data_IF_470571667259
#
_entry.id   IF_470571667259
#
_cell.length_a   1.000
_cell.length_b   1.000
_cell.length_c   1.000
_cell.angle_alpha   90.00
_cell.angle_beta   90.00
_cell.angle_gamma   90.00
#
_symmetry.space_group_name_H-M   'P 1'
#
loop_
_entity.id
_entity.type
_entity.pdbx_description
1 polymer ?
#
# COMPACT_ATOMS: atom_id res chain seq x y z
N UNK A 1 -18.42 60.73 4.88
CA UNK A 1 -17.13 61.56 5.18
C UNK A 1 -16.62 61.26 6.34
N UNK A 2 -15.32 61.01 6.66
CA UNK A 2 -14.32 60.08 7.35
C UNK A 2 -14.65 59.04 8.53
N UNK A 3 -13.77 58.27 8.88
CA UNK A 3 -12.53 58.35 9.12
C UNK A 3 -12.54 56.66 9.69
N UNK A 4 -11.95 55.97 8.98
CA UNK A 4 -10.28 55.71 9.28
C UNK A 4 -9.83 55.03 10.75
N UNK A 5 -9.75 53.51 10.94
CA UNK A 5 -9.18 53.28 11.85
C UNK A 5 -8.28 51.93 11.27
N UNK A 6 -7.18 52.40 11.89
CA UNK A 6 -6.23 51.76 11.61
C UNK A 6 -5.27 50.99 13.25
N UNK A 7 -4.94 49.87 13.38
CA UNK A 7 -4.51 49.30 14.10
C UNK A 7 -3.79 47.29 13.50
N UNK A 8 -3.02 47.79 13.35
CA UNK A 8 -1.45 47.47 14.22
C UNK A 8 -1.56 46.38 15.38
N UNK A 9 0.12 45.99 15.48
CA UNK A 9 0.19 44.44 16.11
C UNK A 9 -0.41 43.35 15.84
N UNK A 10 0.93 42.01 15.74
CA UNK A 10 1.53 41.81 16.71
C UNK A 10 2.60 40.75 16.07
N UNK A 11 4.06 41.21 16.75
CA UNK A 11 5.05 39.63 16.94
C UNK A 11 4.64 38.51 16.38
N UNK A 12 5.67 37.57 15.25
CA UNK A 12 5.70 36.39 15.13
C UNK A 12 7.28 35.75 15.89
N UNK A 13 6.73 35.50 16.93
CA UNK A 13 7.36 34.90 17.48
C UNK A 13 7.76 33.69 16.87
N UNK A 14 8.89 32.85 16.69
CA UNK A 14 8.99 31.75 16.02
C UNK A 14 9.05 30.86 17.40
N UNK A 15 8.42 29.57 16.92
CA UNK A 15 8.09 27.86 17.62
C UNK A 15 9.17 27.60 16.73
N UNK A 16 10.49 26.91 17.58
CA UNK A 16 10.95 25.96 16.79
C UNK A 16 10.52 24.52 17.33
N UNK A 17 9.74 24.34 16.13
CA UNK A 17 9.39 22.94 16.71
C UNK A 17 10.36 21.93 16.62
N UNK A 18 10.75 21.83 18.40
CA UNK A 18 11.57 20.17 18.24
C UNK A 18 10.84 18.68 18.02
N UNK A 19 11.01 18.25 16.66
CA UNK A 19 10.06 17.15 16.60
C UNK A 19 11.16 15.93 17.67
N UNK A 20 10.60 15.28 18.48
CA UNK A 20 10.96 14.09 18.70
C UNK A 20 10.87 13.04 17.35
N UNK A 21 11.80 12.03 17.10
CA UNK A 21 12.07 11.90 16.10
C UNK A 21 11.91 10.05 16.58
N UNK A 22 10.39 9.89 17.43
CA UNK A 22 10.42 8.14 17.63
C UNK A 22 10.92 6.99 16.53
N UNK A 23 11.69 6.52 16.53
CA UNK A 23 11.85 5.58 15.83
C UNK A 23 10.81 4.50 15.51
N UNK A 24 9.97 4.92 14.37
CA UNK A 24 9.17 4.39 13.69
C UNK A 24 10.17 2.93 13.05
N UNK A 25 10.04 1.64 12.80
CA UNK A 25 9.83 0.88 12.17
C UNK A 25 9.25 1.13 10.79
N UNK A 26 9.66 1.61 9.87
CA UNK A 26 8.30 2.29 8.98
C UNK A 26 8.25 0.79 8.25
N UNK A 27 7.29 0.16 8.65
CA UNK A 27 6.58 -0.20 7.76
C UNK A 27 6.05 -0.34 6.20
N UNK A 28 6.12 -0.99 5.34
CA UNK A 28 5.69 -0.85 4.11
C UNK A 28 4.31 -0.70 3.93
N UNK A 29 3.65 0.22 3.39
CA UNK A 29 2.09 0.35 3.06
C UNK A 29 1.67 0.99 1.43
N UNK A 30 1.01 0.33 0.79
CA UNK A 30 0.64 0.81 -0.74
C UNK A 30 -0.88 0.57 -0.19
N UNK A 31 -1.80 2.15 -1.10
CA UNK A 31 -2.96 1.62 -1.53
C UNK A 31 -3.69 2.19 -2.53
N UNK A 32 -4.70 1.51 -3.08
CA UNK A 32 -5.19 2.07 -4.51
C UNK A 32 -6.55 1.64 -4.94
N UNK A 33 -7.16 1.64 -5.76
CA UNK A 33 -8.47 0.79 -6.18
C UNK A 33 -8.47 -0.28 -7.42
N UNK A 34 -9.25 -1.08 -6.62
CA UNK A 34 -9.57 -2.62 -7.82
C UNK A 34 -11.83 -2.14 -8.03
N UNK A 35 -11.58 -1.67 -9.16
CA UNK A 35 -12.49 -1.37 -9.68
C UNK A 35 -13.28 -0.40 -8.71
N UNK A 36 -14.73 -0.71 -8.10
CA UNK A 36 -15.41 -0.39 -7.04
C UNK A 36 -14.49 -0.42 -5.69
N UNK A 37 -14.06 -1.33 -5.42
CA UNK A 37 -13.17 -1.86 -4.29
C UNK A 37 -11.80 -1.25 -4.23
N UNK A 38 -11.60 -0.46 -3.05
CA UNK A 38 -10.34 0.08 -2.05
C UNK A 38 -9.46 -0.75 -1.89
N UNK A 39 -8.49 -0.80 -2.03
CA UNK A 39 -7.32 -1.93 -1.76
C UNK A 39 -6.13 -1.11 -1.01
N UNK A 40 -5.94 -1.86 0.11
CA UNK A 40 -4.76 -1.45 1.02
C UNK A 40 -3.66 -2.67 1.08
N UNK A 41 -2.65 -2.45 0.33
CA UNK A 41 -1.41 -3.84 0.73
C UNK A 41 -0.19 -3.27 1.81
N UNK A 42 -0.40 -3.98 2.70
CA UNK A 42 1.44 -3.55 3.11
C UNK A 42 1.68 -4.56 3.83
N UNK A 43 2.87 -4.70 5.00
CA UNK A 43 4.28 -5.52 5.26
C UNK A 43 4.90 -4.39 6.59
N UNK A 44 4.49 -5.18 7.95
CA UNK A 44 5.14 -4.84 9.35
C UNK A 44 6.18 -4.23 8.92
N UNK A 45 7.42 -4.52 7.82
CA UNK A 45 8.47 -4.34 7.64
C UNK A 45 8.81 -3.84 6.68
N UNK A 46 10.47 -3.05 6.14
CA UNK A 46 10.13 -3.03 4.44
C UNK A 46 10.15 -4.24 3.65
N UNK A 47 10.37 -4.49 2.60
CA UNK A 47 10.41 -5.19 1.58
C UNK A 47 11.68 -5.76 1.19
N UNK A 48 11.73 -6.67 1.38
CA UNK A 48 12.81 -7.51 0.78
C UNK A 48 13.33 -8.46 0.27
N UNK A 49 14.72 -8.98 -0.44
CA UNK A 49 14.82 -9.64 -1.50
C UNK A 49 15.03 -11.05 -0.83
N UNK A 50 13.40 -11.79 -0.72
CA UNK A 50 13.22 -13.11 -0.17
C UNK A 50 11.59 -12.97 0.05
N UNK A 51 11.43 -13.80 1.63
CA UNK A 51 9.96 -13.95 2.03
C UNK A 51 9.80 -12.58 2.46
N UNK A 52 8.84 -12.17 2.36
CA UNK A 52 7.93 -10.96 2.57
C UNK A 52 6.81 -11.61 2.91
N UNK A 53 6.00 -11.03 4.54
CA UNK A 53 4.43 -11.15 4.70
C UNK A 53 4.08 -9.77 4.16
N UNK A 54 3.01 -10.13 3.30
CA UNK A 54 1.91 -9.15 2.88
C UNK A 54 0.66 -9.12 3.61
N UNK A 55 -0.10 -8.48 3.48
CA UNK A 55 -1.70 -8.41 4.36
C UNK A 55 -2.19 -7.65 3.11
N UNK A 56 -3.52 -7.87 2.83
CA UNK A 56 -4.38 -6.99 2.29
C UNK A 56 -5.36 -6.57 2.98
N UNK A 57 -6.06 -5.49 3.25
CA UNK A 57 -7.29 -5.04 3.58
C UNK A 57 -7.65 -4.51 2.07
N UNK A 58 -9.32 -5.02 1.99
CA UNK A 58 -10.08 -4.72 1.24
C UNK A 58 -11.61 -3.99 1.47
N UNK A 59 -11.44 -2.44 0.75
CA UNK A 59 -12.96 -2.22 1.45
C UNK A 59 -13.66 -1.73 0.09
N UNK A 60 -14.98 -1.76 0.67
CA UNK A 60 -16.51 -1.51 -0.36
C UNK A 60 -17.14 -0.16 0.37
N UNK A 61 -17.13 0.65 -0.46
CA UNK A 61 -18.10 2.12 -0.07
C UNK A 61 -16.77 2.69 1.10
N UNK A 62 -15.90 2.59 1.88
CA UNK A 62 -15.37 3.23 3.05
C UNK A 62 -15.32 1.72 3.92
N UNK A 63 -16.26 1.09 3.87
CA UNK A 63 -15.88 -0.51 5.21
C UNK A 63 -15.12 -1.67 4.36
N UNK A 64 -14.70 -2.14 5.49
CA UNK A 64 -13.74 -3.28 5.49
C UNK A 64 -14.99 -4.14 4.83
N UNK A 65 -14.27 -5.79 3.94
CA UNK A 65 -15.11 -6.60 3.73
C UNK A 65 -14.11 -7.32 3.75
N UNK A 66 -14.55 -9.02 4.08
CA UNK A 66 -13.76 -10.09 4.51
C UNK A 66 -14.64 -11.51 3.54
N UNK A 67 -15.97 -11.03 2.68
CA UNK A 67 -16.30 -11.73 1.66
C UNK A 67 -15.99 -12.26 0.35
N UNK A 68 -14.55 -11.69 0.69
CA UNK A 68 -13.91 -12.04 -1.16
C UNK A 68 -13.53 -13.40 -1.14
N UNK A 69 -13.95 -14.17 -2.21
CA UNK A 69 -14.16 -15.75 -2.41
C UNK A 69 -12.64 -15.95 -2.78
N UNK A 70 -11.81 -14.75 -3.43
CA UNK A 70 -10.34 -14.94 -4.04
C UNK A 70 -9.53 -13.83 -3.39
N UNK A 71 -8.67 -13.74 -2.80
CA UNK A 71 -7.59 -12.83 -3.05
C UNK A 71 -5.94 -13.69 -3.56
N UNK A 72 -5.71 -12.86 -4.57
CA UNK A 72 -4.21 -13.73 -5.26
C UNK A 72 -3.65 -12.18 -5.25
N UNK A 73 -2.44 -12.26 -4.84
CA UNK A 73 -1.14 -11.49 -5.10
C UNK A 73 -0.05 -11.84 -5.76
N UNK A 74 -0.03 -11.37 -6.67
CA UNK A 74 0.91 -11.67 -7.83
C UNK A 74 1.65 -10.37 -8.07
N UNK A 75 2.68 -10.78 -8.14
CA UNK A 75 4.31 -9.54 -8.33
C UNK A 75 5.27 -10.67 -9.52
N UNK A 76 5.62 -9.65 -9.84
CA UNK A 76 6.80 -10.00 -11.30
C UNK A 76 7.56 -9.25 -11.98
N UNK A 77 8.66 -9.16 -12.30
CA UNK A 77 9.51 -8.92 -13.17
C UNK A 77 9.51 -8.66 -14.44
N UNK A 78 8.78 -7.87 -15.49
CA UNK A 78 9.29 -8.31 -17.18
C UNK A 78 10.29 -8.65 -17.70
N UNK A 79 9.97 -8.88 -18.62
CA UNK A 79 11.75 -9.28 -19.05
C UNK A 79 12.39 -8.25 -19.14
N UNK A 80 14.06 -8.51 -19.30
CA UNK A 80 14.89 -7.23 -19.99
C UNK A 80 16.30 -7.74 -20.10
N UNK A 81 16.56 -6.91 -21.34
CA UNK A 81 17.99 -7.92 -21.69
C UNK A 81 18.80 -8.52 -20.82
N UNK A 82 18.88 -9.65 -20.77
CA UNK A 82 20.21 -10.30 -20.15
C UNK A 82 19.21 -10.45 -18.52
N UNK A 83 17.70 -10.73 -18.61
CA UNK A 83 17.66 -11.34 -17.52
C UNK A 83 15.83 -11.98 -17.85
N UNK A 84 15.53 -13.07 -17.37
CA UNK A 84 14.29 -13.37 -17.66
C UNK A 84 12.88 -13.24 -17.15
N UNK A 85 11.96 -13.18 -17.32
CA UNK A 85 10.87 -13.07 -16.78
C UNK A 85 10.74 -13.48 -15.41
N UNK A 86 10.51 -13.16 -14.32
CA UNK A 86 10.23 -14.04 -13.30
C UNK A 86 8.61 -13.60 -12.36
N UNK A 87 8.61 -14.42 -11.88
CA UNK A 87 6.89 -14.05 -11.10
C UNK A 87 7.01 -14.72 -9.76
N UNK A 88 5.93 -14.46 -8.80
CA UNK A 88 5.80 -15.08 -7.62
C UNK A 88 4.01 -14.79 -7.64
N UNK A 89 3.15 -15.98 -7.56
CA UNK A 89 1.61 -15.79 -7.37
C UNK A 89 1.46 -16.43 -5.80
N UNK A 90 0.91 -15.47 -5.15
CA UNK A 90 0.13 -16.00 -3.52
C UNK A 90 -1.50 -15.91 -3.33
N UNK A 91 -1.95 -17.27 -3.12
CA UNK A 91 -3.24 -16.97 -3.16
C UNK A 91 -3.12 -17.05 -1.51
N UNK A 92 -3.86 -15.63 -1.07
CA UNK A 92 -3.57 -15.12 0.08
C UNK A 92 -5.06 -15.78 1.43
N UNK A 93 -4.77 -15.70 2.38
CA UNK A 93 -5.21 -16.55 3.20
C UNK A 93 -6.39 -15.57 4.45
N UNK A 94 -7.57 -15.63 4.34
CA UNK A 94 -8.42 -14.39 5.72
C UNK A 94 -7.37 -14.78 6.70
N UNK A 95 -7.32 -13.53 7.45
CA UNK A 95 -7.12 -13.32 8.61
C UNK A 95 -7.35 -11.90 9.46
N UNK A 96 -8.45 -12.82 10.29
CA UNK A 96 -9.73 -11.38 11.01
C UNK A 96 -10.14 -10.34 9.76
N UNK A 97 -9.29 -9.07 9.91
CA UNK A 97 -10.36 -8.26 8.50
C UNK A 97 -8.93 -8.00 7.95
N UNK A 98 -8.73 -8.83 7.15
CA UNK A 98 -7.30 -8.87 6.08
C UNK A 98 -7.19 -10.03 5.65
N UNK A 99 -6.19 -10.21 4.56
CA UNK A 99 -6.06 -11.17 3.63
C UNK A 99 -4.59 -11.79 4.21
N UNK A 100 -3.49 -12.58 4.12
CA UNK A 100 -2.42 -12.57 4.43
C UNK A 100 -1.72 -13.30 3.54
N UNK A 101 -0.17 -13.33 3.39
CA UNK A 101 0.18 -14.36 2.49
C UNK A 101 1.69 -13.67 2.44
N UNK A 102 2.80 -14.56 2.41
CA UNK A 102 4.18 -14.85 2.41
C UNK A 102 4.47 -15.12 1.20
N UNK A 103 4.95 -13.69 0.47
CA UNK A 103 5.39 -13.29 -1.19
C UNK A 103 6.96 -13.53 -1.11
N UNK A 104 7.58 -13.94 -2.41
CA UNK A 104 9.02 -14.52 -2.72
C UNK A 104 9.08 -13.17 -3.56
N UNK A 105 10.18 -12.05 -3.47
CA UNK A 105 10.79 -11.43 -4.08
C UNK A 105 12.48 -11.91 -4.24
N UNK A 106 12.51 -12.74 -5.41
CA UNK A 106 13.76 -13.00 -6.09
C UNK A 106 15.03 -12.41 -5.49
N UNK A 107 15.03 -11.36 -6.29
CA UNK A 107 15.68 -10.02 -6.53
C UNK A 107 15.31 -8.84 -6.31
N UNK A 108 16.43 -8.12 -5.99
CA UNK A 108 16.07 -6.39 -5.38
C UNK A 108 15.82 -6.18 -7.16
N UNK A 109 15.25 -4.81 -6.66
CA UNK A 109 14.56 -3.95 -8.07
C UNK A 109 13.15 -3.57 -7.89
N UNK A 110 12.85 -3.37 -9.11
CA UNK A 110 10.81 -3.11 -9.45
C UNK A 110 10.48 -3.91 -9.87
N UNK A 111 9.47 -4.30 -8.83
CA UNK A 111 8.63 -5.62 -9.54
C UNK A 111 7.26 -4.89 -9.72
N UNK A 112 6.88 -5.61 -10.50
CA UNK A 112 5.22 -4.98 -10.91
C UNK A 112 4.11 -5.73 -10.26
N UNK A 113 3.04 -5.57 -9.30
CA UNK A 113 2.23 -5.81 -8.28
C UNK A 113 0.54 -5.87 -9.01
N UNK A 114 0.09 -7.12 -9.14
CA UNK A 114 -1.33 -7.22 -9.27
C UNK A 114 -1.63 -7.68 -8.83
N UNK A 115 -3.06 -7.51 -7.93
CA UNK A 115 -3.83 -7.99 -7.29
C UNK A 115 -5.11 -8.10 -7.79
N UNK A 116 -6.08 -9.45 -6.91
CA UNK A 116 -6.87 -9.97 -8.12
C UNK A 116 -7.63 -10.04 -6.76
N UNK A 117 -9.00 -10.07 -6.94
CA UNK A 117 -10.30 -9.95 -5.90
C UNK A 117 -11.40 -10.40 -6.68
N UNK A 118 -11.88 -11.56 -6.12
CA UNK A 118 -13.25 -12.07 -7.04
C UNK A 118 -14.28 -11.78 -5.80
N UNK A 119 -14.96 -11.22 -6.12
CA UNK A 119 -16.62 -10.84 -5.02
C UNK A 119 -17.47 -11.43 -5.55
N UNK A 120 -18.87 -11.96 -5.12
CA UNK A 120 -20.06 -12.24 -5.80
C UNK A 120 -19.67 -12.54 -7.65
N UNK A 121 -18.82 -13.37 -7.62
CA UNK A 121 -18.79 -13.62 -9.09
C UNK A 121 -18.30 -12.74 -9.62
N UNK A 122 -18.26 -11.52 -9.14
CA UNK A 122 -17.04 -10.38 -9.92
C UNK A 122 -15.55 -10.28 -9.81
N UNK A 123 -14.68 -10.31 -10.95
CA UNK A 123 -13.08 -10.75 -10.66
C UNK A 123 -12.96 -8.64 -10.88
N UNK A 124 -12.00 -8.24 -9.46
CA UNK A 124 -11.88 -6.87 -9.60
C UNK A 124 -9.91 -7.00 -9.77
N UNK A 125 -9.70 -6.29 -11.10
CA UNK A 125 -7.99 -5.82 -10.51
C UNK A 125 -7.02 -4.82 -9.73
N UNK A 126 -6.76 -4.91 -9.16
CA UNK A 126 -5.31 -3.66 -8.76
C UNK A 126 -4.11 -3.60 -9.54
N UNK A 127 -3.65 -2.88 -10.03
CA UNK A 127 -1.97 -3.02 -10.60
C UNK A 127 -1.18 -1.88 -10.19
N UNK A 128 -0.29 -2.39 -9.74
CA UNK A 128 0.74 -1.38 -9.49
C UNK A 128 2.48 -1.45 -9.31
N UNK A 129 3.37 -1.18 -8.35
CA UNK A 129 4.92 -1.39 -8.36
C UNK A 129 5.58 -1.16 -7.17
N UNK A 130 6.68 -1.94 -6.57
CA UNK A 130 6.88 -1.45 -5.69
C UNK A 130 8.93 -1.87 -5.86
N UNK A 131 9.29 -0.91 -5.49
CA UNK A 131 11.09 -1.12 -5.50
C UNK A 131 11.03 -1.82 -4.41
N UNK A 132 12.66 -2.77 -3.87
CA UNK A 132 13.52 -3.45 -3.44
C UNK A 132 14.49 -2.65 -3.00
#
# INVERSE_FOLDING_TARGET
MKTLIKTITLLTAGLFFVACTNGTTEGFTKSGKAGSLGVTYSSAKPLVTGDNTINIKVTENGKIITDATRVEFKVFMPEMPGMPYMESVKLMVPNGNEYSGNVNFSMGGTWQVKIFIEKDGKKYKHSSSVIL
#
